data_IF_828845914233
#
_entry.id   IF_828845914233
#
_cell.length_a   1.000
_cell.length_b   1.000
_cell.length_c   1.000
_cell.angle_alpha   90.00
_cell.angle_beta   90.00
_cell.angle_gamma   90.00
#
_symmetry.space_group_name_H-M   'P 1'
#
loop_
_entity.id
_entity.type
_entity.pdbx_description
1 polymer ?
#
# COMPACT_ATOMS: atom_id res chain seq x y z
N UNK A 1 -6.24 16.77 -8.66
CA UNK A 1 -4.42 16.89 -8.19
C UNK A 1 -3.79 18.12 -8.54
N UNK A 2 -3.21 18.40 -8.01
CA UNK A 2 -2.20 19.74 -8.08
C UNK A 2 -1.27 19.06 -7.61
N UNK A 3 0.11 19.82 -8.63
CA UNK A 3 1.62 19.74 -8.03
C UNK A 3 2.06 21.08 -8.01
N UNK A 4 2.51 20.85 -6.86
CA UNK A 4 3.71 22.17 -6.30
C UNK A 4 5.27 21.38 -6.23
N UNK A 5 6.15 21.96 -6.36
CA UNK A 5 7.83 21.03 -7.24
C UNK A 5 7.14 19.88 -6.85
N UNK A 6 8.08 19.11 -6.23
CA UNK A 6 7.64 17.38 -5.37
C UNK A 6 6.55 17.18 -4.95
N UNK A 7 5.77 17.97 -4.43
CA UNK A 7 4.38 17.54 -3.48
C UNK A 7 3.10 17.62 -4.55
N UNK A 8 2.32 16.59 -4.25
CA UNK A 8 1.38 16.46 -5.02
C UNK A 8 -0.18 16.40 -3.87
N UNK A 9 -0.97 17.37 -4.47
CA UNK A 9 -2.06 17.40 -3.39
C UNK A 9 -3.37 16.97 -4.08
N UNK A 10 -4.48 16.48 -3.27
CA UNK A 10 -5.71 15.88 -4.15
C UNK A 10 -6.35 16.92 -3.00
N UNK A 11 -7.14 17.44 -3.78
CA UNK A 11 -7.96 18.92 -3.20
C UNK A 11 -9.31 17.91 -3.02
N UNK A 12 -10.34 17.78 -2.55
CA UNK A 12 -11.36 17.25 -2.49
C UNK A 12 -12.44 17.61 -1.42
N UNK A 13 -14.07 17.90 -1.36
CA UNK A 13 -14.61 18.26 -0.94
C UNK A 13 -14.50 17.60 0.87
N UNK A 14 -13.76 16.63 0.96
CA UNK A 14 -13.57 16.00 2.08
C UNK A 14 -12.18 16.56 2.64
N UNK A 15 -11.20 17.09 2.43
CA UNK A 15 -10.14 18.16 2.77
C UNK A 15 -9.10 18.06 1.32
N UNK A 16 -7.88 18.45 2.08
CA UNK A 16 -6.34 18.31 0.83
C UNK A 16 -5.29 17.53 1.70
N UNK A 17 -5.26 16.43 0.75
CA UNK A 17 -4.11 15.91 1.52
C UNK A 17 -2.92 15.56 0.17
N UNK A 18 -1.80 14.96 1.08
CA UNK A 18 -0.37 15.41 0.14
C UNK A 18 0.15 14.45 0.09
N UNK A 19 0.94 13.99 -0.69
CA UNK A 19 2.45 13.30 -1.00
C UNK A 19 3.62 14.02 -1.76
N UNK A 20 4.65 13.73 -0.85
CA UNK A 20 6.02 13.88 -1.52
C UNK A 20 6.62 12.77 -2.35
N UNK A 21 6.21 13.44 -3.42
CA UNK A 21 7.24 12.38 -4.44
C UNK A 21 8.40 12.68 -5.11
N UNK A 22 9.18 11.68 -5.74
CA UNK A 22 10.72 11.48 -6.36
C UNK A 22 10.85 13.20 -7.08
N UNK A 23 11.65 13.47 -6.91
CA UNK A 23 12.53 15.12 -7.19
C UNK A 23 12.04 15.44 -8.65
N UNK A 24 12.41 14.42 -9.35
CA UNK A 24 11.84 14.28 -10.82
C UNK A 24 10.61 14.00 -11.36
N UNK A 25 9.77 13.49 -10.56
CA UNK A 25 8.22 13.30 -10.81
C UNK A 25 7.78 14.35 -11.23
N UNK A 26 6.61 14.22 -12.56
CA UNK A 26 5.82 15.04 -12.62
C UNK A 26 4.80 14.25 -12.84
N UNK A 27 3.72 15.22 -12.27
CA UNK A 27 2.08 14.99 -12.49
C UNK A 27 1.60 15.12 -13.51
N UNK A 28 1.83 16.03 -14.57
CA UNK A 28 1.67 15.81 -16.49
C UNK A 28 1.96 14.35 -17.22
N UNK A 29 2.52 13.37 -16.29
CA UNK A 29 3.21 12.39 -16.66
C UNK A 29 2.21 10.90 -16.70
N UNK A 30 1.95 11.51 -15.24
CA UNK A 30 0.97 10.26 -14.68
C UNK A 30 -1.01 10.30 -14.82
N UNK A 31 -0.96 9.15 -15.93
CA UNK A 31 -2.53 8.80 -16.70
C UNK A 31 -3.29 9.46 -15.78
N UNK A 32 -4.52 9.94 -16.08
CA UNK A 32 -5.61 10.41 -15.38
C UNK A 32 -6.20 9.24 -14.47
N UNK A 33 -6.46 8.01 -15.13
CA UNK A 33 -7.12 6.63 -14.69
C UNK A 33 -6.45 6.60 -13.33
N UNK A 34 -5.30 6.62 -13.11
CA UNK A 34 -4.61 6.57 -12.08
C UNK A 34 -4.59 7.62 -10.89
N UNK A 35 -4.92 8.46 -11.44
CA UNK A 35 -5.27 9.80 -10.55
C UNK A 35 -6.78 9.44 -10.67
N UNK A 36 -7.53 9.45 -11.10
CA UNK A 36 -9.17 8.61 -10.39
C UNK A 36 -9.20 7.47 -10.12
N UNK A 37 -8.46 6.81 -10.46
CA UNK A 37 -8.14 5.25 -9.53
C UNK A 37 -7.61 5.67 -7.83
N UNK A 38 -6.17 6.41 -7.51
CA UNK A 38 -6.14 7.15 -6.23
C UNK A 38 -7.21 7.66 -5.61
N UNK A 39 -7.80 8.72 -6.32
CA UNK A 39 -9.13 9.50 -5.70
C UNK A 39 -10.38 8.78 -5.33
N UNK A 40 -10.81 7.58 -5.91
CA UNK A 40 -11.81 6.47 -5.03
C UNK A 40 -10.80 5.95 -4.81
N UNK A 41 -10.44 4.59 -4.79
CA UNK A 41 -9.73 4.23 -3.58
C UNK A 41 -9.54 5.12 -2.47
N UNK A 42 -9.04 6.72 -1.64
CA UNK A 42 -9.36 7.38 -0.67
C UNK A 42 -11.18 7.88 -0.27
N UNK A 43 -11.33 7.96 -1.00
CA UNK A 43 -12.74 8.76 -1.42
C UNK A 43 -14.32 7.81 -1.22
N UNK A 44 -13.79 6.16 -1.79
CA UNK A 44 -15.13 5.74 -1.86
C UNK A 44 -15.92 5.72 -0.95
N UNK A 45 -15.84 5.85 0.48
CA UNK A 45 -16.42 5.66 1.77
C UNK A 45 -17.57 6.62 1.88
N UNK A 46 -16.99 7.94 0.84
CA UNK A 46 -17.73 9.60 1.45
C UNK A 46 -18.51 9.60 -0.09
N UNK A 47 -17.74 9.17 -1.34
CA UNK A 47 -18.05 9.41 -2.31
C UNK A 47 -18.35 8.19 -3.62
N UNK A 48 -19.34 7.74 -3.79
CA UNK A 48 -19.42 6.28 -5.15
C UNK A 48 -19.64 6.22 -6.27
N UNK A 49 -19.64 8.02 -6.25
CA UNK A 49 -20.18 8.27 -7.45
C UNK A 49 -18.83 8.79 -8.79
N UNK A 50 -17.62 8.81 -7.78
CA UNK A 50 -16.12 9.12 -8.66
C UNK A 50 -15.83 8.47 -9.94
N UNK A 51 -16.12 7.13 -10.22
CA UNK A 51 -16.41 6.37 -11.31
C UNK A 51 -17.14 6.65 -12.66
N UNK A 52 -18.49 7.04 -12.09
CA UNK A 52 -19.73 7.52 -13.51
C UNK A 52 -19.27 7.32 -14.50
N UNK A 53 -19.82 6.77 -15.75
CA UNK A 53 -18.89 7.01 -17.01
C UNK A 53 -17.72 6.80 -17.32
N UNK A 54 -16.67 6.64 -16.06
CA UNK A 54 -15.65 6.67 -16.53
C UNK A 54 -14.89 5.10 -17.36
N UNK A 55 -14.61 5.30 -18.43
CA UNK A 55 -13.79 4.23 -19.72
C UNK A 55 -12.42 4.53 -19.53
N UNK A 56 -11.54 3.33 -18.97
CA UNK A 56 -9.81 3.39 -18.57
C UNK A 56 -9.44 2.95 -19.82
N UNK A 57 -8.52 3.97 -19.86
CA UNK A 57 -7.27 3.78 -21.20
C UNK A 57 -5.97 3.42 -21.12
N UNK A 58 -5.72 3.40 -19.62
CA UNK A 58 -3.98 3.38 -19.10
C UNK A 58 -4.11 1.76 -19.49
N UNK A 59 -2.43 1.52 -19.94
CA UNK A 59 -1.76 0.60 -20.24
C UNK A 59 -0.73 0.26 -19.03
N UNK A 60 -0.80 -1.50 -18.83
CA UNK A 60 -0.06 -1.71 -17.95
C UNK A 60 1.76 -1.84 -17.67
N UNK A 61 2.21 -1.27 -17.21
CA UNK A 61 3.73 -1.29 -17.38
C UNK A 61 4.68 -2.68 -17.12
N UNK A 62 5.79 -3.16 -16.55
CA UNK A 62 6.16 -4.03 -16.70
C UNK A 62 6.74 -4.56 -15.42
N UNK A 63 6.60 -4.18 -14.20
CA UNK A 63 7.23 -4.07 -12.94
C UNK A 63 6.21 -4.09 -12.09
N UNK A 64 6.19 -5.57 -11.01
CA UNK A 64 5.40 -5.78 -9.96
C UNK A 64 5.41 -4.01 -8.91
N UNK A 65 4.19 -3.84 -7.96
CA UNK A 65 4.43 -2.61 -7.01
C UNK A 65 4.53 -3.38 -5.79
N UNK A 66 3.99 -3.18 -4.49
CA UNK A 66 4.43 -3.66 -3.44
C UNK A 66 4.09 -2.65 -1.86
N UNK A 67 2.84 -2.35 -1.63
CA UNK A 67 2.74 -1.39 -0.83
C UNK A 67 3.65 -2.48 0.75
N UNK A 68 4.99 -1.41 0.78
CA UNK A 68 5.52 -2.14 2.16
C UNK A 68 5.53 -1.36 3.65
N UNK A 69 4.97 -2.31 4.18
CA UNK A 69 4.92 -1.64 6.19
C UNK A 69 6.48 -2.16 6.70
N UNK A 70 6.83 -2.44 5.77
CA UNK A 70 8.54 -3.02 7.18
C UNK A 70 7.37 -4.16 7.90
N UNK A 71 6.85 -4.32 8.14
CA UNK A 71 6.69 -5.72 8.86
C UNK A 71 6.85 -6.87 8.23
N UNK A 72 6.70 -8.33 9.44
CA UNK A 72 7.10 -9.27 8.77
C UNK A 72 6.38 -9.64 7.31
N UNK A 73 5.04 -9.33 7.49
CA UNK A 73 4.27 -9.82 6.46
C UNK A 73 4.25 -9.11 5.26
N UNK A 74 4.88 -7.75 5.07
CA UNK A 74 4.78 -7.32 3.79
C UNK A 74 6.49 -7.79 3.59
N UNK A 75 7.21 -7.77 4.08
CA UNK A 75 8.86 -8.36 3.49
C UNK A 75 8.77 -9.76 3.39
N UNK A 76 7.92 -10.92 3.93
CA UNK A 76 7.83 -12.17 3.58
C UNK A 76 7.14 -11.96 1.80
N UNK A 77 6.26 -10.59 1.80
CA UNK A 77 5.61 -10.96 0.67
C UNK A 77 6.68 -10.26 -0.40
N UNK A 78 7.70 -9.64 0.14
CA UNK A 78 8.59 -8.89 -1.23
C UNK A 78 9.44 -10.43 -1.25
N UNK A 79 9.98 -10.80 -0.11
CA UNK A 79 11.37 -12.17 -0.29
C UNK A 79 10.26 -13.51 -1.68
N UNK A 80 9.09 -13.30 -2.18
CA UNK A 80 8.52 -13.69 -2.85
C UNK A 80 8.10 -13.48 -3.79
N UNK A 81 8.50 -12.14 -4.06
CA UNK A 81 8.17 -11.62 -5.14
C UNK A 81 9.21 -11.24 -6.21
N UNK A 82 9.69 -10.99 -7.63
CA UNK A 82 10.59 -11.00 -8.55
C UNK A 82 11.27 -9.74 -8.15
N UNK A 83 12.67 -9.88 -8.44
CA UNK A 83 13.57 -9.05 -8.21
C UNK A 83 13.54 -7.65 -8.49
N UNK A 84 12.77 -7.02 -9.84
CA UNK A 84 12.60 -6.08 -10.23
C UNK A 84 11.12 -5.31 -9.72
N UNK A 85 10.80 -6.08 -8.52
CA UNK A 85 9.65 -5.15 -7.80
C UNK A 85 9.94 -4.07 -7.03
N UNK A 86 9.00 -2.88 -7.08
CA UNK A 86 9.36 -1.20 -6.47
C UNK A 86 8.31 -1.71 -5.16
N UNK A 87 9.21 -1.52 -4.12
CA UNK A 87 8.67 -1.62 -2.98
C UNK A 87 8.63 -0.08 -2.25
N UNK A 88 7.50 0.26 -2.30
CA UNK A 88 7.14 1.43 -1.39
C UNK A 88 6.39 1.88 0.05
N UNK A 89 6.87 1.99 0.82
CA UNK A 89 6.80 2.49 1.90
C UNK A 89 6.18 3.94 2.44
N UNK A 90 5.21 4.16 2.89
CA UNK A 90 4.37 4.91 3.29
C UNK A 90 4.61 5.65 4.70
N UNK A 91 5.42 6.86 4.56
CA UNK A 91 5.77 7.43 5.34
C UNK A 91 4.78 8.47 6.12
N UNK A 92 4.08 8.17 7.10
CA UNK A 92 3.24 9.37 7.75
C UNK A 92 3.75 10.64 7.92
N UNK A 93 3.40 11.59 7.46
CA UNK A 93 3.84 13.23 7.57
C UNK A 93 3.41 13.91 9.00
N UNK A 94 2.58 13.53 9.44
CA UNK A 94 1.71 13.62 10.99
C UNK A 94 2.34 13.06 12.45
N UNK A 95 2.45 13.27 13.60
CA UNK A 95 2.49 12.42 14.56
C UNK A 95 1.76 11.03 14.89
N UNK A 96 2.36 10.28 15.18
CA UNK A 96 1.62 8.81 15.56
C UNK A 96 2.23 7.94 15.71
N UNK A 97 1.58 6.85 16.40
CA UNK A 97 2.20 6.19 16.75
C UNK A 97 3.52 5.16 16.54
N UNK A 98 3.42 5.14 15.37
CA UNK A 98 4.00 4.24 14.52
C UNK A 98 6.01 4.73 14.34
N UNK A 99 6.48 4.00 15.03
CA UNK A 99 8.05 4.67 14.83
C UNK A 99 8.96 4.59 13.54
N UNK A 100 9.13 4.96 12.70
CA UNK A 100 9.51 5.15 11.67
C UNK A 100 11.13 4.76 11.79
N UNK A 101 11.33 5.27 12.36
CA UNK A 101 13.08 5.00 13.35
C UNK A 101 13.26 3.04 12.60
N UNK A 102 12.16 2.42 13.05
CA UNK A 102 12.25 0.75 13.20
C UNK A 102 12.09 0.65 11.68
N UNK A 103 11.07 1.35 10.87
CA UNK A 103 11.48 0.84 9.74
C UNK A 103 12.38 1.40 8.68
N UNK A 104 13.19 2.60 9.58
CA UNK A 104 14.24 2.98 8.47
C UNK A 104 15.69 2.07 8.51
N UNK A 105 15.37 1.26 9.63
CA UNK A 105 16.38 -0.56 9.96
C UNK A 105 16.15 -0.74 8.94
N UNK A 106 14.96 -1.75 9.00
CA UNK A 106 14.60 -2.41 7.76
C UNK A 106 15.12 -2.13 6.03
N UNK A 107 14.33 -1.11 5.73
CA UNK A 107 14.81 -0.17 4.55
C UNK A 107 15.99 0.41 4.42
N UNK A 108 16.90 0.21 4.88
CA UNK A 108 18.45 0.49 5.16
C UNK A 108 19.24 -0.84 4.24
N UNK A 109 18.52 -1.58 5.18
CA UNK A 109 19.25 -3.20 4.61
C UNK A 109 18.72 -3.76 3.61
N UNK A 110 17.33 -3.54 2.85
CA UNK A 110 16.99 -3.65 1.74
C UNK A 110 17.41 -3.22 0.74
N UNK A 111 17.82 -1.60 1.03
CA UNK A 111 18.33 -0.99 0.06
C UNK A 111 19.78 -1.45 -0.05
N UNK A 112 20.64 -1.76 0.97
CA UNK A 112 22.26 -2.49 1.13
C UNK A 112 21.92 -3.55 -0.32
N UNK A 113 20.74 -4.40 0.23
CA UNK A 113 21.17 -5.69 -0.42
C UNK A 113 21.16 -5.32 -2.17
N UNK A 114 20.47 -4.30 -2.27
CA UNK A 114 19.94 -3.98 -3.97
C UNK A 114 19.59 -5.04 -5.21
N UNK A 115 18.31 -5.80 -4.49
CA UNK A 115 17.94 -6.78 -5.12
C UNK A 115 16.47 -6.12 -5.41
N UNK A 116 15.45 -5.35 -5.15
CA UNK A 116 14.19 -4.36 -5.27
C UNK A 116 14.64 -2.93 -5.49
N UNK A 117 13.81 -2.64 -6.39
CA UNK A 117 14.03 -1.05 -6.04
C UNK A 117 12.86 -0.64 -4.33
N UNK A 118 13.74 0.38 -3.85
CA UNK A 118 13.25 0.18 -2.34
C UNK A 118 12.86 1.66 -2.42
N UNK A 119 11.81 2.31 -2.34
CA UNK A 119 11.78 3.58 -1.94
C UNK A 119 10.65 4.30 -0.57
N UNK A 120 10.89 5.47 -0.62
CA UNK A 120 9.61 5.87 0.83
C UNK A 120 8.90 7.24 0.58
N UNK A 121 8.14 6.79 0.10
CA UNK A 121 6.69 8.21 0.54
C UNK A 121 5.89 9.01 1.34
N UNK A 122 6.15 9.93 1.56
CA UNK A 122 5.89 10.86 3.04
C UNK A 122 4.32 11.53 2.35
N UNK A 123 3.44 11.14 3.42
CA UNK A 123 2.06 11.57 2.96
C UNK A 123 0.86 11.50 4.05
N UNK A 124 0.35 12.70 4.24
CA UNK A 124 -0.86 12.42 5.26
C UNK A 124 -2.45 11.89 4.70
N UNK A 125 -2.23 11.18 3.75
CA UNK A 125 -3.89 10.80 3.39
C UNK A 125 -4.46 9.74 4.36
N UNK A 126 -4.38 9.03 4.94
CA UNK A 126 -4.95 8.94 6.23
C UNK A 126 -6.02 9.33 7.00
N UNK A 127 -5.63 11.24 6.92
CA UNK A 127 -5.95 12.02 7.52
C UNK A 127 -7.23 11.90 7.16
N UNK A 128 -8.05 11.66 5.89
CA UNK A 128 -9.28 11.57 5.47
C UNK A 128 -10.22 10.56 6.12
N UNK A 129 -9.81 9.87 7.15
CA UNK A 129 -10.33 9.25 7.93
C UNK A 129 -11.17 9.79 8.39
N UNK A 130 -10.93 10.50 9.01
CA UNK A 130 -10.93 11.23 10.16
C UNK A 130 -12.70 12.37 9.82
N UNK A 131 -12.71 12.38 8.61
CA UNK A 131 -13.71 13.10 8.10
C UNK A 131 -15.32 12.48 8.00
N UNK A 132 -15.14 10.82 8.64
CA UNK A 132 -15.99 10.19 8.68
C UNK A 132 -16.14 9.53 9.94
N UNK A 133 -15.99 11.01 11.31
CA UNK A 133 -15.75 10.38 12.44
C UNK A 133 -15.41 9.44 12.46
N UNK A 134 -13.86 9.02 12.05
CA UNK A 134 -13.23 7.63 12.53
C UNK A 134 -11.46 8.41 12.95
N UNK A 135 -11.12 7.35 13.95
CA UNK A 135 -9.58 7.85 14.08
C UNK A 135 -8.68 7.82 13.03
N UNK A 136 -7.78 8.25 13.10
CA UNK A 136 -6.37 8.28 11.70
C UNK A 136 -6.44 6.64 10.90
N UNK A 137 -6.55 6.98 10.11
CA UNK A 137 -6.12 5.35 9.53
C UNK A 137 -6.47 5.24 7.96
N UNK A 138 -6.59 4.26 7.39
CA UNK A 138 -6.86 3.84 5.74
C UNK A 138 -8.25 4.24 5.63
N UNK A 139 -9.09 4.62 4.78
CA UNK A 139 -10.44 4.83 4.42
C UNK A 139 -10.80 3.83 3.95
N UNK A 140 -10.07 2.90 3.14
CA UNK A 140 -10.65 1.72 2.30
C UNK A 140 -9.59 0.52 2.97
N UNK A 141 -9.20 -0.43 2.68
CA UNK A 141 -8.55 -1.52 2.17
C UNK A 141 -7.31 -1.16 1.55
N UNK A 142 -7.52 -0.55 1.01
CA UNK A 142 -6.86 -0.49 -0.63
C UNK A 142 -5.68 1.13 -0.96
N UNK A 143 -6.66 2.11 0.54
CA UNK A 143 -5.80 3.33 0.87
C UNK A 143 -4.42 3.17 1.11
N UNK A 144 -3.62 2.01 1.21
CA UNK A 144 -2.36 1.75 2.11
C UNK A 144 -1.59 1.62 0.78
N UNK A 145 -2.63 1.48 -0.96
CA UNK A 145 -1.50 1.47 -2.22
C UNK A 145 -1.57 2.77 -2.67
N UNK A 146 -1.90 3.86 -2.05
CA UNK A 146 -2.52 5.38 -2.75
C UNK A 146 -1.48 5.86 -3.69
N UNK A 147 -0.34 5.65 -2.52
CA UNK A 147 1.04 6.05 -3.15
C UNK A 147 1.68 5.37 -4.43
N UNK A 148 1.55 3.53 -4.74
CA UNK A 148 1.57 3.01 -5.19
C UNK A 148 1.18 3.37 -6.68
N UNK A 149 -0.33 3.15 -6.51
CA UNK A 149 -1.29 4.46 -7.97
C UNK A 149 -0.55 5.40 -8.77
N UNK A 150 -0.17 6.54 -7.80
CA UNK A 150 -0.11 8.06 -7.77
C UNK A 150 1.43 7.61 -9.08
N UNK A 151 2.09 6.41 -8.32
CA UNK A 151 3.89 5.94 -9.00
C UNK A 151 3.63 5.37 -10.10
N UNK A 152 2.44 4.36 -10.37
CA UNK A 152 2.71 3.54 -11.23
C UNK A 152 3.24 4.04 -12.37
N UNK A 153 2.98 4.88 -13.24
CA UNK A 153 3.75 5.52 -14.83
C UNK A 153 5.43 5.77 -14.44
N UNK A 154 5.51 6.28 -13.22
CA UNK A 154 6.84 6.54 -12.63
C UNK A 154 7.60 5.36 -12.51
N UNK A 155 7.28 4.34 -12.21
CA UNK A 155 7.47 3.42 -11.79
C UNK A 155 7.47 1.65 -12.98
N UNK A 156 6.26 2.14 -13.50
CA UNK A 156 6.06 1.32 -15.00
C UNK A 156 5.57 0.30 -14.52
N UNK A 157 4.65 0.16 -13.46
CA UNK A 157 3.75 -0.42 -12.74
C UNK A 157 3.05 -1.44 -13.43
N UNK A 158 2.90 -2.78 -13.74
CA UNK A 158 1.79 -3.49 -14.03
C UNK A 158 0.93 -4.12 -12.69
N UNK A 159 1.43 -4.20 -11.98
CA UNK A 159 0.57 -4.69 -10.81
C UNK A 159 0.69 -3.91 -9.18
N UNK A 160 -0.05 -4.20 -8.22
CA UNK A 160 -0.02 -3.61 -6.58
C UNK A 160 0.07 -4.93 -6.09
N UNK A 161 1.09 -4.99 -4.92
CA UNK A 161 0.69 -6.35 -4.04
C UNK A 161 0.78 -5.69 -2.45
N UNK A 162 0.10 -6.52 -1.70
CA UNK A 162 0.10 -6.08 -0.42
C UNK A 162 0.39 -7.10 0.23
N UNK A 163 1.14 -7.30 1.68
CA UNK A 163 1.38 -8.40 2.89
C UNK A 163 0.04 -8.38 3.17
N UNK A 164 -0.81 -9.28 2.98
CA UNK A 164 -1.66 -9.94 3.69
C UNK A 164 -2.08 -11.64 3.81
N UNK A 165 -1.50 -11.59 4.48
CA UNK A 165 -1.55 -13.46 5.05
C UNK A 165 -2.97 -14.09 4.90
N UNK A 166 -2.77 -15.23 4.85
CA UNK A 166 -4.21 -16.23 5.06
C UNK A 166 -5.52 -15.68 6.38
N UNK A 167 -4.62 -15.17 7.21
CA UNK A 167 -5.44 -14.91 8.22
C UNK A 167 -6.23 -13.42 7.93
N UNK A 168 -5.52 -12.77 7.81
CA UNK A 168 -6.43 -11.78 7.33
C UNK A 168 -6.73 -11.71 5.96
N UNK A 169 -6.89 -12.47 5.07
CA UNK A 169 -7.37 -12.96 3.02
C UNK A 169 -8.76 -13.70 3.48
N UNK A 170 -8.66 -14.36 4.37
CA UNK A 170 -9.78 -15.60 4.59
C UNK A 170 -10.83 -15.35 5.87
N UNK A 171 -9.72 -15.08 7.37
CA UNK A 171 -10.31 -15.31 8.29
C UNK A 171 -10.80 -13.86 8.62
N UNK A 172 -12.32 -13.73 9.36
CA UNK A 172 -12.64 -12.39 9.40
C UNK A 172 -12.74 -12.73 11.13
N UNK A 173 -11.62 -11.68 11.23
CA UNK A 173 -11.29 -11.45 13.04
C UNK A 173 -10.77 -12.89 13.53
N UNK A 174 -10.04 -13.09 12.76
CA UNK A 174 -9.24 -14.53 12.85
C UNK A 174 -9.88 -16.06 13.60
N UNK A 175 -11.11 -15.83 13.37
CA UNK A 175 -12.06 -17.24 13.64
C UNK A 175 -12.59 -17.55 12.82
N UNK A 176 -12.90 -17.05 11.61
CA UNK A 176 -14.21 -17.24 10.87
C UNK A 176 -13.68 -17.17 9.34
N UNK A 177 -13.62 -18.26 8.43
CA UNK A 177 -13.56 -18.61 7.48
C UNK A 177 -14.96 -17.21 6.53
N UNK A 178 -14.47 -16.10 5.86
CA UNK A 178 -14.92 -15.55 4.86
C UNK A 178 -15.84 -15.80 4.09
N UNK A 179 -16.87 -16.18 3.91
CA UNK A 179 -16.94 -16.99 2.38
C UNK A 179 -16.76 -16.36 1.52
N UNK A 180 -16.30 -16.33 0.53
CA UNK A 180 -15.76 -15.61 -0.81
C UNK A 180 -17.09 -15.14 -1.73
N UNK A 181 -17.87 -16.23 -1.60
CA UNK A 181 -19.35 -16.21 -2.17
C UNK A 181 -20.33 -14.71 -1.74
N UNK A 182 -20.24 -14.54 -0.07
CA UNK A 182 -20.87 -13.12 0.03
C UNK A 182 -20.06 -12.41 -0.15
N UNK A 183 -19.36 -12.32 -0.08
CA UNK A 183 -17.93 -10.96 -0.28
C UNK A 183 -17.15 -10.48 -1.35
N UNK A 184 -18.21 -10.77 -2.61
CA UNK A 184 -17.58 -11.03 -3.56
C UNK A 184 -17.06 -9.87 -4.03
N UNK A 185 -17.73 -8.91 -3.40
CA UNK A 185 -17.26 -7.56 -3.41
C UNK A 185 -16.16 -6.55 -3.60
N UNK A 186 -15.79 -7.17 -2.52
CA UNK A 186 -14.26 -6.67 -2.54
C UNK A 186 -13.20 -7.31 -3.12
N UNK A 187 -13.36 -8.85 -3.31
CA UNK A 187 -12.05 -8.92 -4.04
C UNK A 187 -12.60 -8.83 -6.05
N UNK A 188 -13.66 -8.98 -6.04
CA UNK A 188 -14.41 -8.73 -7.81
C UNK A 188 -14.28 -7.39 -8.05
N UNK A 189 -15.35 -6.52 -7.10
CA UNK A 189 -15.11 -4.89 -7.49
C UNK A 189 -13.34 -4.54 -7.50
N UNK A 190 -12.95 -4.64 -6.62
CA UNK A 190 -11.26 -4.02 -6.40
C UNK A 190 -10.55 -4.61 -7.86
N UNK A 191 -10.57 -6.20 -7.83
CA UNK A 191 -9.72 -6.36 -9.08
C UNK A 191 -9.89 -6.08 -10.06
N UNK A 192 -11.71 -6.09 -10.82
CA UNK A 192 -11.61 -5.82 -11.77
C UNK A 192 -11.40 -4.07 -12.21
N UNK A 193 -11.85 -3.34 -11.47
CA UNK A 193 -11.02 -1.70 -11.23
C UNK A 193 -9.80 -1.69 -11.55
N UNK A 194 -9.31 -2.49 -10.97
CA UNK A 194 -7.30 -2.38 -10.97
C UNK A 194 -6.69 -3.19 -12.58
N UNK A 195 -7.35 -3.60 -12.77
CA UNK A 195 -7.07 -4.89 -14.06
C UNK A 195 -7.95 -3.54 -15.34
N UNK A 196 -8.57 -3.50 -14.92
CA UNK A 196 -9.17 -1.54 -16.12
C UNK A 196 -7.92 -0.39 -16.33
N UNK A 197 -7.22 -0.53 -15.68
CA UNK A 197 -6.39 0.41 -15.57
C UNK A 197 -4.63 -0.11 -15.42
N UNK A 198 -4.86 -1.55 -15.91
CA UNK A 198 -3.66 -2.25 -16.04
C UNK A 198 -2.84 -2.55 -14.64
N UNK A 199 -3.52 -2.02 -13.45
CA UNK A 199 -2.66 -2.89 -12.12
C UNK A 199 -2.89 -3.91 -11.96
N UNK A 200 -2.93 -4.53 -12.06
CA UNK A 200 -3.32 -6.19 -11.16
C UNK A 200 -3.32 -6.06 -9.75
N UNK A 201 -4.08 -6.62 -9.31
CA UNK A 201 -4.33 -7.11 -7.82
C UNK A 201 -3.43 -8.09 -7.28
N UNK A 202 -2.07 -8.18 -6.50
CA UNK A 202 -1.63 -9.69 -6.11
C UNK A 202 -1.18 -9.14 -4.71
N UNK A 203 -2.00 -10.64 -4.38
CA UNK A 203 -1.33 -11.28 -2.87
C UNK A 203 -1.03 -12.43 -2.55
N UNK A 204 0.63 -12.59 -2.90
CA UNK A 204 1.50 -13.40 -2.71
C UNK A 204 1.20 -14.44 -1.44
N UNK A 205 0.94 -13.72 -0.43
CA UNK A 205 0.86 -14.69 0.76
C UNK A 205 -0.76 -15.17 1.09
N UNK A 206 -1.67 -14.82 0.22
CA UNK A 206 -2.96 -15.16 0.57
C UNK A 206 -3.56 -16.69 1.05
N UNK A 207 -2.60 -17.82 1.00
CA UNK A 207 -2.39 -19.10 0.83
C UNK A 207 -1.45 -19.01 2.12
N UNK A 208 -0.76 -18.38 2.69
CA UNK A 208 0.13 -18.50 3.87
C UNK A 208 -0.43 -17.87 5.19
N UNK A 209 0.08 -18.64 6.11
CA UNK A 209 -0.43 -17.79 7.45
C UNK A 209 0.55 -17.08 8.05
N UNK A 210 0.30 -16.01 9.11
CA UNK A 210 1.56 -15.76 10.03
C UNK A 210 2.47 -16.11 10.15
N UNK A 211 2.54 -17.29 10.66
CA UNK A 211 3.11 -18.25 10.88
C UNK A 211 4.60 -18.94 9.93
N UNK A 212 3.83 -18.93 8.44
CA UNK A 212 4.07 -19.00 7.62
C UNK A 212 5.21 -17.90 6.89
N UNK A 213 4.42 -16.74 6.99
CA UNK A 213 5.26 -15.63 6.63
C UNK A 213 6.29 -15.05 7.44
N UNK A 214 6.08 -15.45 9.34
CA UNK A 214 7.49 -15.51 10.05
C UNK A 214 8.69 -16.21 9.63
N UNK A 215 8.35 -17.61 9.30
CA UNK A 215 8.71 -18.97 9.15
C UNK A 215 9.78 -18.23 7.60
N UNK A 216 9.42 -17.84 6.45
CA UNK A 216 9.91 -17.02 5.36
C UNK A 216 11.24 -15.90 5.77
N UNK A 217 10.53 -15.20 6.52
CA UNK A 217 11.82 -14.08 6.76
C UNK A 217 12.43 -14.64 7.63
N UNK A 218 12.19 -15.45 8.77
CA UNK A 218 13.47 -16.22 9.80
C UNK A 218 14.74 -17.01 8.71
N UNK A 219 14.11 -17.30 7.64
CA UNK A 219 14.53 -18.61 6.57
C UNK A 219 15.83 -17.26 5.95
N UNK A 220 15.58 -15.49 5.71
CA UNK A 220 16.19 -14.80 5.30
C UNK A 220 17.47 -14.03 5.78
N UNK A 221 18.20 -13.64 4.96
CA UNK A 221 19.41 -12.13 6.00
C UNK A 221 18.39 -11.04 6.69
N UNK A 222 17.45 -11.13 6.65
CA UNK A 222 16.40 -9.86 6.87
C UNK A 222 16.10 -10.40 8.46
N UNK A 223 16.18 -11.32 9.05
CA UNK A 223 15.14 -11.32 10.20
C UNK A 223 15.39 -10.85 11.40
N UNK A 224 17.30 -10.20 11.64
CA UNK A 224 17.31 -8.99 12.68
C UNK A 224 16.89 -7.38 12.25
N UNK A 225 16.16 -7.38 11.36
CA UNK A 225 16.09 -6.37 10.73
C UNK A 225 14.42 -5.55 10.61
N UNK A 226 13.32 -7.07 10.97
CA UNK A 226 12.53 -6.50 10.39
C UNK A 226 11.61 -6.95 12.03
N UNK A 227 11.26 -5.23 12.15
CA UNK A 227 10.11 -5.58 13.28
C UNK A 227 8.53 -6.40 13.00
N UNK A 228 7.87 -6.94 14.04
CA UNK A 228 6.17 -7.37 13.89
C UNK A 228 5.57 -6.53 14.27
N UNK A 229 5.91 -5.14 15.12
CA UNK A 229 5.18 -3.84 15.49
C UNK A 229 5.85 -2.84 15.03
N UNK A 230 5.62 -2.01 14.22
CA UNK A 230 6.47 -0.73 14.54
C UNK A 230 5.84 0.83 15.70
N UNK A 231 4.86 0.01 16.51
CA UNK A 231 4.25 1.44 17.76
C UNK A 231 5.00 0.94 18.68
N UNK A 232 5.41 -0.57 19.25
CA UNK A 232 6.49 -0.44 20.64
C UNK A 232 7.92 0.53 20.54
N UNK A 233 8.00 0.72 21.56
CA UNK A 233 9.02 1.81 21.76
C UNK A 233 10.45 0.72 22.33
N UNK A 234 10.64 -0.56 22.26
CA UNK A 234 11.78 -1.28 22.97
C UNK A 234 12.07 -1.95 21.29
N UNK A 235 12.93 -3.22 21.65
CA UNK A 235 13.68 -4.26 20.79
C UNK A 235 12.24 -5.29 20.13
N UNK A 236 11.57 -5.24 20.76
CA UNK A 236 10.10 -6.46 21.46
C UNK A 236 9.11 -5.45 20.48
N UNK A 237 8.11 -5.98 20.34
CA UNK A 237 6.44 -5.55 20.21
C UNK A 237 6.12 -4.47 21.16
N UNK A 238 5.12 -3.62 20.80
CA UNK A 238 3.70 -3.37 21.85
C UNK A 238 3.51 -4.28 22.54
N UNK A 239 2.99 -5.55 22.23
CA UNK A 239 2.34 -6.27 23.01
C UNK A 239 0.78 -6.23 23.05
N UNK A 240 0.43 -5.31 22.50
CA UNK A 240 -0.94 -4.38 22.52
C UNK A 240 -1.77 -4.88 21.47
N UNK A 241 -1.40 -5.38 20.29
CA UNK A 241 -2.00 -5.62 19.08
C UNK A 241 -2.15 -6.58 18.72
#
# INVERSE_FOLDING_TARGET
FIQRKNIIQMVSPCGVVSWVMPEDYELKETHEDLLRMCAHVLLRPMSKKLLDGWVPSRKAGKRPGLALSCGIDSVATLLLMPKNTVALYHRRSFKSMIKHKKADITLSKLKEMNKWTIDSIISDHEVLRTTMDKPIGFSTDFACCAHLILLADYYQLDSIAMGMPIDNTYLRKGAQFRAFEKEKFVWEYWKELFESIGLSYNSPLAGISQGGALKIVKNSELIDFVNSCLRGSSKNGCGTC
#
